data_IF_993572591417
#
_entry.id   IF_993572591417
#
_cell.length_a   1.000
_cell.length_b   1.000
_cell.length_c   1.000
_cell.angle_alpha   90.00
_cell.angle_beta   90.00
_cell.angle_gamma   90.00
#
_symmetry.space_group_name_H-M   'P 1'
#
loop_
_entity.id
_entity.type
_entity.pdbx_description
1 polymer ?
#
# COMPACT_ATOMS: atom_id res chain seq x y z
N UNK A 1 10.98 39.82 1.30
CA UNK A 1 9.64 39.42 1.55
C UNK A 1 9.90 38.35 1.13
N UNK A 2 9.62 37.58 0.27
CA UNK A 2 9.95 36.11 -0.29
C UNK A 2 10.80 35.34 0.44
N UNK A 3 12.06 35.86 0.10
CA UNK A 3 13.49 35.24 1.05
C UNK A 3 12.83 35.07 2.53
N UNK A 4 12.28 36.03 3.31
CA UNK A 4 12.00 35.63 4.63
C UNK A 4 11.11 34.47 5.33
N UNK A 5 10.39 33.82 3.98
CA UNK A 5 9.39 33.22 3.98
C UNK A 5 10.13 32.05 3.80
N UNK A 6 11.07 31.74 2.82
CA UNK A 6 12.24 30.96 2.74
C UNK A 6 12.25 30.69 4.14
N UNK A 7 13.48 31.27 4.79
CA UNK A 7 14.15 31.25 5.97
C UNK A 7 13.22 30.91 7.31
N UNK A 8 11.99 31.78 7.44
CA UNK A 8 11.54 31.25 8.29
C UNK A 8 10.94 29.81 8.29
N UNK A 9 10.66 29.20 6.79
CA UNK A 9 10.45 28.18 6.80
C UNK A 9 11.40 26.95 7.19
N UNK A 10 12.37 27.07 6.63
CA UNK A 10 14.01 26.75 6.53
C UNK A 10 13.96 26.12 7.89
N UNK A 11 14.14 27.69 9.13
CA UNK A 11 14.38 27.58 10.51
C UNK A 11 12.98 26.50 11.10
N UNK A 12 11.96 26.90 10.75
CA UNK A 12 10.90 25.70 11.05
C UNK A 12 11.00 24.35 11.36
N UNK A 13 11.51 23.52 9.80
CA UNK A 13 11.82 22.57 9.48
C UNK A 13 13.05 22.01 10.60
N UNK A 14 14.59 22.70 9.96
CA UNK A 14 15.70 22.44 10.37
C UNK A 14 15.82 22.69 12.36
N UNK A 15 14.93 23.54 12.64
CA UNK A 15 15.33 24.45 13.87
C UNK A 15 14.66 23.99 14.92
N UNK A 16 13.29 23.35 14.83
CA UNK A 16 11.80 23.46 15.47
C UNK A 16 11.86 24.09 16.40
N UNK A 17 13.13 23.43 17.58
CA UNK A 17 13.63 23.80 18.93
C UNK A 17 13.38 24.98 19.11
N UNK A 18 14.03 26.05 18.36
CA UNK A 18 14.64 27.29 18.48
C UNK A 18 13.49 28.13 17.83
N UNK A 19 12.65 27.90 17.39
CA UNK A 19 11.43 28.81 16.83
C UNK A 19 10.49 28.55 17.70
N UNK A 20 9.62 29.43 17.50
CA UNK A 20 8.33 29.63 18.38
C UNK A 20 7.43 28.83 17.54
N UNK A 21 6.25 28.00 17.93
CA UNK A 21 5.94 26.99 17.66
C UNK A 21 4.38 27.61 16.49
N UNK A 22 3.93 29.24 17.07
CA UNK A 22 3.01 30.12 16.30
C UNK A 22 3.76 30.03 14.96
N UNK A 23 5.41 30.13 14.51
CA UNK A 23 5.98 30.74 13.47
C UNK A 23 5.53 29.31 12.07
N UNK A 24 5.30 28.07 12.84
CA UNK A 24 4.79 26.94 11.64
C UNK A 24 3.41 27.27 11.21
N UNK A 25 2.85 27.73 11.40
CA UNK A 25 1.57 27.85 11.26
C UNK A 25 1.44 29.64 10.19
N UNK A 26 1.96 30.00 10.45
CA UNK A 26 2.40 31.58 10.07
C UNK A 26 3.03 31.17 8.55
N UNK A 27 4.08 30.58 8.36
CA UNK A 27 5.16 30.03 7.50
C UNK A 27 4.28 29.12 6.52
N UNK A 28 3.95 28.28 7.09
CA UNK A 28 3.08 26.92 5.98
C UNK A 28 2.44 27.75 4.54
N UNK A 29 1.52 28.57 5.20
CA UNK A 29 0.28 29.36 4.20
C UNK A 29 1.48 29.93 3.02
N UNK A 30 1.97 30.95 3.18
CA UNK A 30 2.84 31.60 2.84
C UNK A 30 3.85 30.66 1.62
N UNK A 31 4.18 29.60 2.52
CA UNK A 31 5.09 28.72 1.67
C UNK A 31 4.08 27.69 0.76
N UNK A 32 3.18 27.30 0.52
CA UNK A 32 2.08 26.88 -0.21
C UNK A 32 2.30 27.50 -1.52
N UNK A 33 1.38 28.73 -1.01
CA UNK A 33 1.54 30.00 -1.97
C UNK A 33 2.79 29.83 -3.21
N UNK A 34 4.12 29.97 -2.30
CA UNK A 34 5.44 30.28 -3.28
C UNK A 34 5.09 29.08 -4.17
N UNK A 35 4.83 27.75 -3.85
CA UNK A 35 5.23 26.67 -4.42
C UNK A 35 3.76 26.66 -5.38
N UNK A 36 2.95 27.21 -5.05
CA UNK A 36 1.59 27.54 -6.51
C UNK A 36 1.15 28.50 -7.23
N UNK A 37 2.84 29.43 -7.10
CA UNK A 37 3.21 30.50 -7.91
C UNK A 37 3.84 30.05 -9.05
N UNK A 38 4.52 28.91 -9.40
CA UNK A 38 5.26 28.49 -10.13
C UNK A 38 6.42 29.29 -10.79
N UNK A 39 6.87 30.22 -9.56
CA UNK A 39 8.15 31.62 -9.89
C UNK A 39 9.55 30.75 -9.97
N UNK A 40 10.15 31.16 -10.72
CA UNK A 40 11.63 30.71 -11.41
C UNK A 40 12.38 30.52 -10.07
N UNK A 41 12.55 31.66 -9.18
CA UNK A 41 13.56 31.55 -8.21
C UNK A 41 13.44 31.47 -6.99
N UNK A 42 12.07 30.59 -6.50
CA UNK A 42 12.16 30.33 -5.13
C UNK A 42 11.16 29.47 -5.01
N UNK A 43 10.44 28.80 -5.92
CA UNK A 43 9.23 28.04 -5.78
C UNK A 43 9.41 26.47 -5.83
N UNK A 44 10.66 26.12 -6.55
CA UNK A 44 11.28 24.95 -6.37
C UNK A 44 11.85 24.54 -5.08
N UNK A 45 12.67 25.88 -4.28
CA UNK A 45 13.27 25.58 -3.19
C UNK A 45 11.97 25.66 -2.01
N UNK A 46 11.14 26.28 -2.78
CA UNK A 46 9.94 26.35 -1.38
C UNK A 46 9.27 24.86 -1.21
N UNK A 47 9.40 24.10 -2.45
CA UNK A 47 8.57 22.54 -2.49
C UNK A 47 9.34 21.72 -2.11
N UNK A 48 10.84 22.33 -2.15
CA UNK A 48 11.67 21.05 -1.47
C UNK A 48 11.83 21.31 0.05
N UNK A 49 11.82 22.84 0.45
CA UNK A 49 11.20 22.67 2.72
C UNK A 49 9.91 22.55 2.64
N UNK A 50 8.88 22.41 1.96
CA UNK A 50 7.55 22.54 2.04
C UNK A 50 7.29 20.48 2.12
N UNK A 51 8.22 19.76 1.51
CA UNK A 51 8.58 18.16 1.17
C UNK A 51 9.16 17.86 2.77
N UNK A 52 10.56 18.42 3.10
CA UNK A 52 11.11 17.81 3.97
C UNK A 52 10.37 18.30 5.56
N UNK A 53 9.85 19.04 5.41
CA UNK A 53 8.95 19.40 6.87
C UNK A 53 7.01 18.84 7.17
N UNK A 54 7.07 17.83 6.04
CA UNK A 54 5.78 17.39 6.01
C UNK A 54 5.05 16.88 7.06
N UNK A 55 6.15 15.77 7.08
CA UNK A 55 5.67 14.84 8.47
C UNK A 55 6.17 15.10 9.85
N UNK A 56 6.87 16.34 10.13
CA UNK A 56 7.19 16.35 11.22
C UNK A 56 6.79 18.00 11.76
N UNK A 57 6.53 18.63 10.74
CA UNK A 57 6.10 19.97 11.27
C UNK A 57 4.70 20.42 10.54
N UNK A 58 4.70 20.41 8.97
CA UNK A 58 3.72 20.76 8.43
C UNK A 58 2.68 20.13 8.20
N UNK A 59 2.12 18.31 8.67
CA UNK A 59 1.03 17.98 8.59
C UNK A 59 -0.33 18.34 9.66
N UNK A 60 0.73 18.55 10.95
CA UNK A 60 0.12 19.56 11.58
C UNK A 60 -1.05 20.48 11.85
N UNK A 61 0.02 21.33 10.45
CA UNK A 61 -0.82 22.65 10.27
C UNK A 61 -1.66 22.66 9.02
N UNK A 62 -1.31 21.83 8.01
CA UNK A 62 -2.16 21.90 6.89
C UNK A 62 -3.03 20.39 6.83
N UNK A 63 -3.29 19.45 7.68
CA UNK A 63 -2.92 18.04 7.44
C UNK A 63 -4.30 17.72 6.23
N UNK A 64 -5.32 18.42 6.84
CA UNK A 64 -7.01 18.84 6.10
C UNK A 64 -6.92 19.29 4.64
N UNK A 65 -5.27 20.28 4.43
CA UNK A 65 -5.65 20.69 2.93
C UNK A 65 -4.77 19.78 1.85
N UNK A 66 -3.98 18.94 2.85
CA UNK A 66 -2.98 18.50 1.45
C UNK A 66 -3.69 17.19 0.38
N UNK A 67 -4.96 16.64 0.83
CA UNK A 67 -5.46 16.36 -0.60
C UNK A 67 -5.90 17.25 -1.86
N UNK A 68 -6.12 18.44 -1.02
CA UNK A 68 -6.71 19.60 -2.48
C UNK A 68 -5.59 19.75 -2.94
N UNK A 69 -4.55 20.37 -1.83
CA UNK A 69 -2.95 20.61 -2.40
C UNK A 69 -1.93 19.27 -3.64
N UNK A 70 -2.78 17.93 -2.95
CA UNK A 70 -2.41 17.38 -4.23
C UNK A 70 -3.26 17.55 -5.82
N UNK A 71 -4.61 17.89 -5.46
CA UNK A 71 -4.78 17.90 -6.76
C UNK A 71 -4.20 19.14 -7.18
N UNK A 72 -3.90 20.65 -6.52
CA UNK A 72 -3.37 21.50 -7.22
C UNK A 72 -2.27 21.32 -7.45
N UNK A 73 -0.90 20.11 -7.56
CA UNK A 73 -0.28 20.02 -7.95
C UNK A 73 -0.33 19.21 -9.40
N UNK A 74 -0.75 18.44 -9.27
CA UNK A 74 -1.43 17.46 -10.63
C UNK A 74 -1.59 18.34 -11.40
N UNK A 75 -2.82 19.34 -11.46
CA UNK A 75 -3.33 20.11 -12.07
C UNK A 75 -1.82 21.14 -12.97
N UNK A 76 -1.04 21.40 -11.76
CA UNK A 76 0.06 21.76 -12.03
C UNK A 76 0.91 21.07 -13.44
N UNK A 77 1.06 20.24 -12.95
CA UNK A 77 2.20 19.26 -13.35
C UNK A 77 1.49 18.94 -15.04
N UNK A 78 0.30 18.89 -15.26
CA UNK A 78 -0.85 18.81 -16.13
C UNK A 78 -0.46 20.42 -17.43
N UNK A 79 -0.49 21.46 -16.50
CA UNK A 79 -0.43 22.50 -17.32
C UNK A 79 0.94 22.63 -17.97
N UNK A 80 2.26 22.60 -17.19
CA UNK A 80 3.47 22.74 -17.44
C UNK A 80 3.84 21.56 -18.16
N UNK A 81 3.37 20.56 -18.48
CA UNK A 81 3.49 19.71 -19.41
C UNK A 81 2.88 19.89 -21.04
N UNK A 82 1.19 20.27 -20.57
CA UNK A 82 0.56 20.38 -22.05
C UNK A 82 1.24 21.91 -22.61
N UNK A 83 1.70 22.96 -21.51
CA UNK A 83 2.09 24.17 -22.39
C UNK A 83 3.57 24.18 -23.48
N UNK A 84 4.34 22.67 -23.62
CA UNK A 84 5.02 22.46 -24.56
C UNK A 84 4.75 22.54 -25.68
N UNK A 85 2.74 22.58 -25.97
CA UNK A 85 2.30 22.72 -27.37
C UNK A 85 2.44 23.53 -28.13
N UNK A 86 1.43 24.89 -27.36
CA UNK A 86 0.87 25.80 -27.74
C UNK A 86 1.12 26.75 -27.61
N UNK A 87 2.23 27.82 -26.19
CA UNK A 87 2.69 28.45 -25.61
C UNK A 87 4.20 28.63 -25.64
N UNK A 88 4.89 29.95 -26.00
CA UNK A 88 6.41 30.02 -25.72
C UNK A 88 6.62 30.07 -24.66
N UNK A 89 6.88 29.43 -23.66
CA UNK A 89 7.02 29.52 -22.35
C UNK A 89 8.39 30.14 -22.24
N UNK A 90 8.45 31.48 -21.49
CA UNK A 90 9.43 32.09 -21.70
C UNK A 90 10.67 31.72 -21.19
N UNK A 91 11.25 30.11 -20.44
CA UNK A 91 12.05 29.53 -19.75
C UNK A 91 11.82 28.07 -19.66
N UNK A 92 12.08 27.40 -20.94
CA UNK A 92 11.49 25.97 -20.78
C UNK A 92 12.45 25.07 -20.10
N UNK A 93 13.66 25.58 -19.59
CA UNK A 93 14.92 24.73 -18.34
C UNK A 93 14.38 24.86 -16.83
N UNK A 94 13.63 26.12 -16.20
CA UNK A 94 13.20 26.19 -15.64
C UNK A 94 11.69 25.88 -15.36
N UNK A 95 10.81 25.48 -16.09
CA UNK A 95 9.48 24.75 -16.25
C UNK A 95 9.88 23.31 -15.70
N UNK A 96 10.46 22.63 -15.91
CA UNK A 96 11.03 21.66 -16.33
C UNK A 96 11.96 21.64 -14.65
N UNK A 97 12.33 22.21 -14.57
CA UNK A 97 13.36 22.42 -12.55
C UNK A 97 11.80 22.00 -11.68
N UNK A 98 11.20 22.85 -12.06
CA UNK A 98 10.43 22.91 -11.11
C UNK A 98 8.89 21.80 -11.02
N UNK A 99 8.73 21.23 -12.43
CA UNK A 99 8.15 19.64 -12.32
C UNK A 99 9.23 18.71 -11.95
N UNK A 100 10.15 18.51 -12.37
CA UNK A 100 10.87 17.74 -11.17
C UNK A 100 11.01 17.60 -9.90
N UNK A 101 11.13 19.23 -9.53
CA UNK A 101 10.75 18.87 -8.15
C UNK A 101 9.52 18.65 -7.38
N UNK A 102 8.40 19.13 -8.38
CA UNK A 102 7.12 18.57 -7.37
C UNK A 102 6.69 17.19 -8.15
N UNK A 103 7.24 16.70 -9.17
CA UNK A 103 7.13 15.37 -9.32
C UNK A 103 7.99 14.42 -8.24
N UNK A 104 9.35 14.54 -8.60
CA UNK A 104 10.35 14.18 -7.56
C UNK A 104 10.43 14.12 -6.08
N UNK A 105 10.21 15.21 -5.50
CA UNK A 105 9.82 15.68 -4.14
C UNK A 105 9.04 15.78 -3.16
N UNK A 106 8.27 16.77 -4.24
CA UNK A 106 6.85 17.27 -3.27
C UNK A 106 6.12 16.08 -2.88
N UNK A 107 5.58 15.80 -4.31
CA UNK A 107 3.72 15.13 -4.41
C UNK A 107 4.37 13.69 -3.86
N UNK A 108 5.43 13.04 -3.35
CA UNK A 108 5.79 11.51 -2.94
C UNK A 108 5.64 12.03 -1.67
N UNK A 109 5.80 13.37 -1.02
CA UNK A 109 6.27 13.62 0.25
C UNK A 109 4.65 13.73 1.31
N UNK A 110 4.11 14.75 0.42
CA UNK A 110 2.50 15.27 0.74
C UNK A 110 1.71 13.60 0.54
N UNK A 111 1.81 13.15 -0.77
CA UNK A 111 1.60 11.60 -0.64
C UNK A 111 1.71 10.63 0.72
N UNK A 112 3.07 10.38 0.85
CA UNK A 112 3.21 9.92 2.65
C UNK A 112 2.78 10.51 3.61
N UNK A 113 2.48 11.77 3.69
CA UNK A 113 1.77 12.35 4.65
C UNK A 113 0.58 12.43 4.77
N UNK A 114 -0.44 12.03 4.11
CA UNK A 114 -1.95 11.42 3.76
C UNK A 114 -2.11 10.58 2.71
N UNK A 115 -1.64 9.44 3.02
CA UNK A 115 -1.95 8.09 1.36
C UNK A 115 -3.03 7.39 1.57
N UNK A 116 -3.89 7.70 2.39
CA UNK A 116 -5.60 7.19 2.20
C UNK A 116 -6.02 8.96 1.08
N UNK A 117 -5.61 10.06 1.45
CA UNK A 117 -6.01 11.27 0.68
C UNK A 117 -5.54 11.58 -0.69
N UNK A 118 -4.15 10.97 -0.99
CA UNK A 118 -3.33 10.57 -2.12
C UNK A 118 -4.65 9.85 -3.30
N UNK A 119 -4.59 8.27 -2.41
CA UNK A 119 -5.57 7.40 -3.23
C UNK A 119 -6.93 8.28 -3.65
N UNK A 120 -7.33 8.81 -2.66
CA UNK A 120 -8.77 9.10 -3.23
C UNK A 120 -8.65 10.14 -4.55
N UNK A 121 -7.49 11.43 -4.43
CA UNK A 121 -7.54 12.01 -5.52
C UNK A 121 -7.12 11.20 -6.80
N UNK A 122 -6.03 10.92 -6.89
CA UNK A 122 -5.71 9.83 -8.12
C UNK A 122 -7.23 9.12 -8.96
N UNK A 123 -7.79 8.40 -7.71
CA UNK A 123 -8.56 7.94 -8.13
C UNK A 123 -10.23 9.00 -8.83
N UNK A 124 -10.33 9.42 -8.27
CA UNK A 124 -11.03 10.72 -9.12
C UNK A 124 -10.29 11.36 -10.37
N UNK A 125 -8.69 11.39 -10.46
CA UNK A 125 -7.87 12.03 -11.59
C UNK A 125 -8.40 11.15 -12.60
N UNK A 126 -8.22 9.47 -12.40
CA UNK A 126 -8.52 8.74 -13.13
C UNK A 126 -9.55 8.94 -14.32
N UNK A 127 -11.02 9.43 -14.03
CA UNK A 127 -11.92 9.61 -14.56
C UNK A 127 -12.11 11.33 -14.95
N UNK A 128 -11.83 12.00 -14.02
CA UNK A 128 -11.88 13.56 -14.50
C UNK A 128 -10.47 14.17 -15.60
N UNK A 129 -9.57 13.14 -15.86
CA UNK A 129 -8.45 13.78 -16.98
C UNK A 129 -8.42 13.16 -18.43
N UNK A 130 -7.87 13.86 -19.28
CA UNK A 130 -7.94 12.98 -20.44
C UNK A 130 -7.18 11.30 -20.54
N UNK A 131 -7.41 10.35 -21.30
CA UNK A 131 -6.51 9.62 -21.42
C UNK A 131 -5.28 9.07 -20.96
N UNK A 132 -4.59 10.75 -22.20
CA UNK A 132 -3.48 10.60 -22.24
C UNK A 132 -2.51 11.22 -21.71
N UNK A 133 -3.27 11.66 -20.05
CA UNK A 133 -2.48 13.25 -19.21
C UNK A 133 -1.07 11.87 -18.89
N UNK A 134 0.01 12.82 -18.68
CA UNK A 134 1.09 12.84 -17.80
C UNK A 134 0.53 12.36 -16.29
N UNK A 135 -0.34 12.74 -15.84
CA UNK A 135 -1.20 12.53 -14.40
C UNK A 135 -0.95 11.42 -13.63
N UNK A 136 -1.42 10.83 -15.08
CA UNK A 136 -1.63 8.65 -14.65
C UNK A 136 0.22 8.30 -14.02
N UNK A 137 1.09 8.90 -15.26
CA UNK A 137 2.07 8.26 -15.13
C UNK A 137 2.90 8.74 -13.72
N UNK A 138 2.72 9.48 -13.50
CA UNK A 138 2.76 10.32 -12.01
C UNK A 138 2.40 10.00 -10.91
N UNK A 139 1.30 9.19 -11.09
CA UNK A 139 0.52 8.96 -10.24
C UNK A 139 1.06 7.59 -9.99
N UNK A 140 1.33 6.65 -10.99
CA UNK A 140 2.16 5.24 -10.75
C UNK A 140 3.66 5.55 -10.35
N UNK A 141 4.09 6.88 -10.46
CA UNK A 141 5.37 6.85 -10.38
C UNK A 141 5.29 6.76 -8.50
N UNK A 142 4.45 7.63 -8.38
CA UNK A 142 4.18 8.49 -6.94
C UNK A 142 4.08 7.04 -5.95
N UNK A 143 2.71 6.43 -6.59
CA UNK A 143 2.52 5.03 -5.70
C UNK A 143 3.73 4.03 -5.59
N UNK A 144 4.63 4.01 -6.29
CA UNK A 144 6.31 3.33 -6.24
C UNK A 144 6.53 4.22 -4.91
N UNK A 145 6.82 5.23 -4.95
CA UNK A 145 7.49 5.89 -4.18
C UNK A 145 7.23 5.88 -2.83
N UNK A 146 5.78 5.88 -2.65
CA UNK A 146 5.14 5.56 -1.42
C UNK A 146 5.29 3.89 -0.64
N UNK A 147 5.38 3.69 -1.61
CA UNK A 147 5.09 1.94 -1.56
C UNK A 147 6.63 1.73 -0.82
N UNK A 148 8.13 2.58 -1.17
CA UNK A 148 9.02 2.51 -0.42
C UNK A 148 9.55 3.48 0.33
N UNK A 149 9.16 4.18 0.98
CA UNK A 149 9.01 5.13 1.80
C UNK A 149 8.44 4.78 3.02
N UNK A 150 6.72 4.34 2.65
CA UNK A 150 6.22 3.78 3.70
C UNK A 150 5.08 2.60 3.60
N UNK A 151 6.08 1.73 3.59
CA UNK A 151 5.09 0.51 3.06
C UNK A 151 3.90 0.15 3.96
N UNK A 152 4.35 0.07 5.41
CA UNK A 152 3.12 0.00 6.06
C UNK A 152 1.75 0.55 6.13
N UNK A 153 2.09 2.13 6.03
CA UNK A 153 0.84 2.69 5.58
C UNK A 153 0.03 2.57 4.05
N UNK A 154 0.48 2.00 3.40
CA UNK A 154 -0.07 1.16 2.30
C UNK A 154 -0.90 0.05 1.90
N UNK A 155 -0.51 -0.61 3.18
CA UNK A 155 -0.18 -1.95 3.41
C UNK A 155 -2.09 -2.22 3.26
N UNK A 156 -2.96 -1.83 4.09
CA UNK A 156 -4.24 -1.47 4.43
C UNK A 156 -5.20 -1.39 2.72
N UNK A 157 -3.98 -0.49 1.64
CA UNK A 157 -4.87 -0.04 0.50
C UNK A 157 -4.36 -0.98 -0.95
N UNK A 158 -4.01 -1.94 -0.05
CA UNK A 158 -3.18 -2.78 -1.41
C UNK A 158 -4.25 -2.97 -2.64
N UNK A 159 -5.38 -3.25 -2.24
CA UNK A 159 -6.41 -3.71 -3.61
C UNK A 159 -7.08 -2.04 -4.10
N UNK A 160 -6.66 -0.99 -3.70
CA UNK A 160 -7.07 0.04 -3.65
C UNK A 160 -5.64 0.64 -4.89
N UNK A 161 -4.47 0.48 -4.54
CA UNK A 161 -3.40 0.31 -4.94
C UNK A 161 -3.53 -0.28 -6.26
N UNK A 162 -3.51 -1.53 -6.25
CA UNK A 162 -3.17 -2.64 -7.55
C UNK A 162 -4.33 -2.42 -8.40
N UNK A 163 -6.15 -1.90 -8.06
CA UNK A 163 -6.99 -1.52 -8.76
C UNK A 163 -6.91 -0.43 -9.54
N UNK A 164 -6.15 0.37 -9.22
CA UNK A 164 -5.58 1.99 -9.72
C UNK A 164 -4.67 1.39 -10.93
N UNK A 165 -3.62 0.74 -10.31
CA UNK A 165 -2.78 0.21 -11.12
C UNK A 165 -3.19 -0.75 -12.66
N UNK A 166 -4.28 -1.62 -12.09
CA UNK A 166 -4.68 -2.21 -13.80
C UNK A 166 -5.66 -1.70 -14.24
N UNK A 167 -6.32 -0.26 -13.61
CA UNK A 167 -7.18 0.26 -14.45
C UNK A 167 -6.45 1.30 -16.02
N UNK A 168 -5.25 1.58 -15.06
CA UNK A 168 -4.04 2.32 -16.09
C UNK A 168 -3.57 1.77 -17.20
N UNK A 169 -4.19 -0.03 -17.63
CA UNK A 169 -3.80 -0.92 -18.50
C UNK A 169 -4.66 -1.62 -19.05
N UNK A 170 -6.63 -1.09 -18.59
CA UNK A 170 -7.35 -2.08 -19.16
C UNK A 170 -7.49 -1.65 -20.75
N UNK A 171 -7.35 -3.05 -21.43
CA UNK A 171 -8.13 -3.55 -22.89
C UNK A 171 -8.86 -1.99 -23.32
N UNK A 172 -9.79 -1.91 -22.75
CA UNK A 172 -11.06 -0.82 -23.09
C UNK A 172 -10.64 0.87 -23.12
N UNK A 173 -8.96 1.19 -22.70
CA UNK A 173 -8.82 2.43 -22.72
C UNK A 173 -7.43 2.38 -23.67
N UNK A 174 -7.02 2.24 -24.87
CA UNK A 174 -5.60 2.37 -25.14
C UNK A 174 -5.08 3.14 -25.21
N UNK A 175 -5.58 4.59 -25.50
CA UNK A 175 -4.90 5.91 -25.15
C UNK A 175 -3.89 5.65 -23.91
N UNK A 176 -4.65 5.10 -22.70
CA UNK A 176 -3.94 5.08 -21.26
C UNK A 176 -3.41 4.00 -20.87
N UNK A 177 -3.59 3.07 -21.81
CA UNK A 177 -2.79 1.68 -21.95
C UNK A 177 -1.47 1.89 -22.34
N UNK A 178 -1.49 2.76 -24.10
CA UNK A 178 -0.12 2.76 -24.42
C UNK A 178 0.75 3.87 -23.41
N UNK A 179 0.31 5.21 -22.76
CA UNK A 179 0.91 5.91 -21.83
C UNK A 179 1.67 5.16 -20.95
N UNK A 180 0.73 4.17 -20.11
CA UNK A 180 1.11 3.65 -18.61
C UNK A 180 1.33 2.61 -19.08
N UNK A 181 1.54 1.32 -19.92
CA UNK A 181 1.77 0.31 -19.69
C UNK A 181 3.26 0.08 -19.12
N UNK A 182 4.26 0.66 -19.98
CA UNK A 182 5.50 -0.05 -19.14
C UNK A 182 5.80 0.55 -17.46
N UNK A 183 5.23 1.94 -17.17
CA UNK A 183 5.05 2.09 -15.54
C UNK A 183 4.33 1.63 -15.03
N UNK A 184 3.37 0.77 -15.42
CA UNK A 184 2.21 0.55 -14.46
C UNK A 184 3.20 -1.57 -14.65
N UNK A 185 3.42 -2.04 -15.04
CA UNK A 185 4.13 -3.19 -15.10
C UNK A 185 5.49 -2.97 -13.99
N UNK A 186 5.84 -1.72 -14.00
CA UNK A 186 6.96 -1.67 -13.49
C UNK A 186 6.48 -1.33 -11.88
N UNK A 187 5.43 -0.95 -11.77
CA UNK A 187 4.59 -0.90 -10.57
C UNK A 187 4.33 -1.74 -10.01
N UNK A 188 3.74 -2.57 -10.52
CA UNK A 188 2.78 -3.42 -10.11
C UNK A 188 4.14 -4.91 -9.47
N UNK A 189 5.79 -4.51 -10.10
CA UNK A 189 6.28 -5.27 -10.12
C UNK A 189 7.26 -5.05 -9.07
N UNK A 190 7.31 -3.82 -8.39
CA UNK A 190 8.03 -3.19 -7.20
C UNK A 190 6.74 -3.16 -6.02
N UNK A 191 5.10 -3.21 -6.69
CA UNK A 191 4.27 -3.52 -5.20
C UNK A 191 4.43 -5.37 -4.70
N UNK A 192 4.47 -6.49 -5.59
CA UNK A 192 4.75 -7.38 -5.08
C UNK A 192 6.00 -7.72 -4.79
N UNK A 193 7.30 -7.03 -4.92
CA UNK A 193 8.78 -6.74 -4.40
C UNK A 193 8.55 -6.59 -2.76
N UNK A 194 7.78 -5.70 -2.43
CA UNK A 194 7.65 -4.99 -1.51
C UNK A 194 6.27 -5.50 -0.35
N UNK A 195 5.80 -6.35 -0.74
CA UNK A 195 4.17 -6.78 -0.47
C UNK A 195 4.47 -7.87 -0.61
N UNK A 196 4.56 -8.95 0.65
CA UNK A 196 4.62 -9.99 0.17
C UNK A 196 3.13 -10.88 0.15
N UNK A 197 2.23 -10.27 0.12
CA UNK A 197 0.61 -10.04 0.76
C UNK A 197 0.37 -10.17 -1.07
N UNK A 198 1.50 -9.50 -2.12
CA UNK A 198 0.91 -9.73 -3.63
C UNK A 198 2.05 -10.77 -4.50
N UNK A 199 1.35 -11.88 -5.12
CA UNK A 199 2.05 -12.49 -5.84
C UNK A 199 1.91 -11.97 -7.35
N UNK A 200 3.11 -12.14 -8.07
CA UNK A 200 2.90 -12.21 -9.97
C UNK A 200 3.36 -13.15 -10.10
N UNK A 201 2.92 -13.80 -11.64
CA UNK A 201 3.04 -14.94 -12.03
C UNK A 201 3.16 -13.67 -13.33
N UNK A 202 4.73 -13.63 -13.88
CA UNK A 202 5.18 -12.89 -14.80
C UNK A 202 4.66 -14.06 -16.52
N UNK A 203 5.20 -15.44 -16.04
CA UNK A 203 4.63 -15.89 -17.60
C UNK A 203 3.12 -16.16 -18.02
N UNK A 204 2.41 -16.33 -16.64
CA UNK A 204 0.96 -16.59 -16.89
C UNK A 204 0.48 -15.68 -16.95
N UNK A 205 1.10 -14.38 -16.70
CA UNK A 205 0.15 -12.81 -16.47
C UNK A 205 -0.85 -12.82 -15.31
N UNK A 206 -0.66 -13.57 -14.31
CA UNK A 206 -1.16 -13.41 -13.24
C UNK A 206 -0.95 -13.20 -11.85
N UNK A 207 -1.46 -12.44 -11.41
CA UNK A 207 -1.69 -11.37 -10.01
C UNK A 207 -2.64 -11.58 -8.99
N UNK A 208 -1.90 -12.22 -7.58
CA UNK A 208 -2.91 -12.59 -6.86
C UNK A 208 -2.68 -11.20 -5.55
N UNK A 209 -3.52 -10.43 -4.58
CA UNK A 209 -3.37 -9.73 -3.96
C UNK A 209 -4.57 -10.85 -2.56
N UNK A 210 -3.89 -10.73 -1.87
CA UNK A 210 -4.18 -11.20 -0.48
C UNK A 210 -4.31 -9.74 0.52
N UNK A 211 -6.16 -10.34 1.41
CA UNK A 211 -6.48 -9.60 2.48
C UNK A 211 -5.10 -9.11 3.59
N UNK A 212 -4.09 -8.23 3.83
CA UNK A 212 -3.16 -8.73 4.84
C UNK A 212 -3.87 -8.24 5.68
N UNK A 213 -4.88 -7.11 6.08
CA UNK A 213 -5.10 -6.58 7.81
C UNK A 213 -7.12 -6.91 7.28
N UNK A 214 -7.77 -7.97 8.37
CA UNK A 214 -9.00 -8.10 7.83
C UNK A 214 -9.28 -8.83 9.19
N UNK A 215 -10.97 -9.42 9.27
CA UNK A 215 -11.43 -10.27 10.20
C UNK A 215 -10.80 -11.27 9.40
N UNK A 216 -10.25 -12.76 10.75
CA UNK A 216 -10.03 -14.57 10.38
C UNK A 216 -10.70 -14.83 8.89
N UNK A 217 -12.53 -14.26 9.56
CA UNK A 217 -13.35 -15.25 8.88
C UNK A 217 -14.26 -14.52 7.45
N UNK A 218 -13.41 -13.57 7.00
CA UNK A 218 -13.84 -13.67 5.89
C UNK A 218 -12.63 -12.87 4.85
N UNK A 219 -11.16 -13.35 5.21
CA UNK A 219 -9.93 -12.98 4.56
C UNK A 219 -10.16 -13.43 3.34
N UNK A 220 -10.06 -13.13 1.67
CA UNK A 220 -9.68 -13.56 0.69
C UNK A 220 -8.53 -13.18 -0.20
N UNK A 221 -8.13 -14.21 -0.86
CA UNK A 221 -7.63 -13.50 -2.17
C UNK A 221 -7.98 -13.60 -3.37
N UNK A 222 -7.55 -12.05 -3.79
CA UNK A 222 -8.22 -11.91 -5.49
C UNK A 222 -7.32 -12.23 -6.13
N UNK A 223 -7.78 -13.65 -7.88
CA UNK A 223 -6.81 -13.48 -8.54
C UNK A 223 -7.15 -12.71 -9.66
N UNK A 224 -6.30 -11.93 -10.40
CA UNK A 224 -6.80 -11.45 -11.92
C UNK A 224 -6.25 -11.93 -12.34
N UNK A 225 -6.52 -12.03 -13.83
CA UNK A 225 -5.74 -11.99 -15.15
C UNK A 225 -4.98 -10.79 -15.38
N UNK A 226 -3.76 -10.16 -15.88
CA UNK A 226 -3.55 -9.47 -15.69
C UNK A 226 -3.22 -8.82 -17.74
N UNK A 227 -3.28 -10.04 -18.18
CA UNK A 227 -3.85 -9.55 -19.79
C UNK A 227 -5.58 -8.92 -20.51
N UNK A 228 -6.37 -9.97 -19.74
CA UNK A 228 -7.62 -8.89 -20.06
C UNK A 228 -8.32 -7.90 -18.65
N UNK A 229 -7.32 -8.09 -17.51
CA UNK A 229 -7.44 -7.03 -16.65
C UNK A 229 -8.84 -7.23 -15.89
N UNK A 230 -8.89 -8.69 -15.73
CA UNK A 230 -10.35 -8.95 -15.08
C UNK A 230 -10.12 -9.70 -13.75
N UNK A 231 -10.65 -9.91 -12.56
CA UNK A 231 -10.78 -10.66 -11.56
C UNK A 231 -11.52 -12.26 -12.52
N UNK A 232 -10.26 -13.25 -12.34
CA UNK A 232 -11.07 -14.88 -12.49
C UNK A 232 -11.18 -15.21 -11.07
N UNK A 233 -10.74 -15.09 -10.28
CA UNK A 233 -11.41 -15.55 -8.96
C UNK A 233 -10.98 -15.08 -7.71
N UNK A 234 -11.81 -15.57 -6.96
CA UNK A 234 -11.43 -15.75 -4.67
C UNK A 234 -11.68 -16.71 -4.62
N UNK A 235 -10.49 -16.82 -3.87
CA UNK A 235 -9.96 -17.98 -3.06
C UNK A 235 -9.93 -17.43 -1.27
N UNK A 236 -10.90 -18.48 -1.03
CA UNK A 236 -11.50 -18.25 0.64
C UNK A 236 -10.12 -18.66 1.55
N UNK A 237 -9.41 -17.62 2.15
CA UNK A 237 -8.29 -17.56 3.17
C UNK A 237 -9.44 -17.41 4.71
N UNK A 238 -10.21 -17.84 4.57
CA UNK A 238 -10.91 -17.77 6.07
C UNK A 238 -10.38 -18.50 6.93
N UNK A 239 -10.26 -18.41 8.34
CA UNK A 239 -10.06 -19.62 9.61
C UNK A 239 -10.53 -20.84 8.57
N UNK A 240 -9.21 -21.71 9.53
CA UNK A 240 -9.48 -23.29 8.46
C UNK A 240 -10.69 -23.74 9.26
N UNK A 241 -11.20 -24.46 8.18
CA UNK A 241 -12.90 -25.51 8.62
C UNK A 241 -12.43 -26.39 9.43
N UNK A 242 -12.92 -25.80 10.54
CA UNK A 242 -12.83 -26.81 11.55
C UNK A 242 -12.23 -26.41 12.84
N UNK A 243 -11.53 -25.21 12.82
CA UNK A 243 -11.03 -24.99 14.20
C UNK A 243 -12.07 -25.29 15.35
N UNK A 244 -12.11 -25.11 16.29
CA UNK A 244 -12.96 -25.33 17.15
C UNK A 244 -13.34 -24.10 18.00
N UNK A 245 -14.57 -23.63 18.38
CA UNK A 245 -14.55 -22.48 19.30
C UNK A 245 -14.13 -22.74 20.31
N UNK A 246 -12.70 -22.85 20.96
CA UNK A 246 -12.26 -23.29 22.04
C UNK A 246 -11.18 -21.87 22.31
N UNK A 247 -11.24 -21.42 21.29
CA UNK A 247 -10.68 -19.78 21.66
C UNK A 247 -11.25 -18.51 21.44
N UNK A 248 -12.79 -19.22 21.71
CA UNK A 248 -13.61 -18.29 21.95
C UNK A 248 -13.68 -17.41 23.15
N UNK A 249 -12.91 -16.29 23.25
CA UNK A 249 -12.66 -15.14 24.20
C UNK A 249 -13.70 -14.43 23.04
N UNK A 250 -15.09 -14.40 23.40
CA UNK A 250 -15.93 -13.07 22.92
C UNK A 250 -15.96 -12.77 21.19
N UNK A 251 -17.05 -13.19 21.06
CA UNK A 251 -17.61 -12.16 19.81
C UNK A 251 -17.10 -10.73 19.59
N UNK A 252 -15.82 -10.79 19.16
CA UNK A 252 -15.97 -9.39 18.92
C UNK A 252 -15.18 -9.36 18.12
N UNK A 253 -14.94 -8.22 16.62
CA UNK A 253 -14.81 -8.11 15.45
C UNK A 253 -13.09 -7.40 15.34
N UNK A 254 -12.51 -8.70 15.91
CA UNK A 254 -10.88 -8.36 15.89
C UNK A 254 -10.01 -8.58 14.70
N UNK A 255 -9.89 -7.24 14.35
CA UNK A 255 -9.27 -7.31 13.05
C UNK A 255 -7.29 -7.26 13.19
N UNK A 256 -6.96 -8.55 12.20
CA UNK A 256 -5.92 -8.88 12.96
C UNK A 256 -5.14 -8.78 11.13
N UNK A 257 -3.71 -9.58 11.53
CA UNK A 257 -2.76 -9.45 9.94
C UNK A 257 -3.29 -11.04 9.34
N UNK A 258 -4.03 -10.93 8.31
CA UNK A 258 -4.55 -12.14 7.94
C UNK A 258 -3.43 -13.30 6.65
N UNK A 259 -2.90 -12.49 6.02
CA UNK A 259 -2.35 -13.13 5.12
C UNK A 259 -0.99 -11.99 5.29
N UNK A 260 0.36 -12.76 5.54
CA UNK A 260 1.66 -12.47 5.26
C UNK A 260 2.45 -12.82 4.35
N UNK A 261 2.31 -13.50 3.24
CA UNK A 261 2.94 -14.06 2.22
C UNK A 261 1.73 -14.75 0.95
N UNK A 262 2.28 -14.48 0.23
CA UNK A 262 1.52 -15.36 -1.05
C UNK A 262 2.51 -15.83 -2.43
N UNK A 263 2.78 -16.93 -2.91
CA UNK A 263 3.53 -17.30 -4.18
C UNK A 263 2.06 -18.30 -4.90
N UNK A 264 2.68 -17.53 -6.31
CA UNK A 264 2.24 -19.05 -7.16
C UNK A 264 3.20 -19.64 -7.79
N UNK A 265 2.84 -20.95 -8.08
CA UNK A 265 3.34 -22.24 -8.35
C UNK A 265 4.41 -21.51 -9.74
N UNK A 266 5.22 -22.37 -10.23
CA UNK A 266 6.20 -22.05 -11.44
C UNK A 266 5.22 -22.07 -12.78
N UNK A 267 4.41 -22.89 -12.57
CA UNK A 267 3.92 -23.44 -13.54
C UNK A 267 2.02 -22.51 -13.57
N UNK A 268 2.13 -21.83 -12.81
CA UNK A 268 0.51 -20.98 -12.66
C UNK A 268 -0.81 -21.52 -11.75
N UNK A 269 -0.31 -22.91 -11.85
CA UNK A 269 -1.74 -23.60 -11.92
C UNK A 269 -1.65 -23.90 -9.98
N UNK A 270 -1.00 -23.17 -9.22
CA UNK A 270 -1.56 -23.19 -7.65
C UNK A 270 -1.14 -22.14 -6.87
N UNK A 271 -1.61 -21.78 -5.98
CA UNK A 271 -1.08 -20.67 -5.44
C UNK A 271 -1.06 -20.96 -3.48
N UNK A 272 0.13 -20.31 -3.02
CA UNK A 272 0.07 -20.64 -1.21
C UNK A 272 0.05 -19.45 -0.97
N UNK A 273 -0.62 -19.63 0.16
CA UNK A 273 -0.81 -18.53 1.18
C UNK A 273 -0.25 -18.89 2.36
N UNK A 274 0.64 -18.18 3.16
CA UNK A 274 0.80 -18.08 4.89
C UNK A 274 0.35 -17.10 5.85
N UNK A 275 -0.20 -17.19 6.63
CA UNK A 275 -0.57 -16.40 7.85
C UNK A 275 0.52 -16.81 9.22
N UNK A 276 0.53 -15.38 9.49
CA UNK A 276 1.41 -15.45 11.08
C UNK A 276 0.10 -15.66 12.08
N UNK A 277 -0.41 -15.10 11.97
CA UNK A 277 -1.96 -15.27 12.96
C UNK A 277 -1.82 -16.66 13.56
N UNK A 278 -2.18 -17.42 12.55
CA UNK A 278 -2.43 -18.70 12.73
C UNK A 278 -1.41 -19.65 12.72
N UNK A 279 0.06 -19.51 12.41
CA UNK A 279 1.18 -20.34 11.62
C UNK A 279 0.94 -21.19 11.03
N UNK A 280 -0.08 -20.96 9.62
CA UNK A 280 -0.58 -22.00 8.47
C UNK A 280 -0.48 -21.12 7.65
N UNK A 281 0.02 -22.69 6.30
CA UNK A 281 0.01 -22.55 4.71
C UNK A 281 -1.10 -23.08 4.77
N UNK A 282 -1.24 -22.60 3.81
CA UNK A 282 -2.56 -22.42 2.93
C UNK A 282 -2.31 -23.34 0.92
N UNK A 283 -2.78 -23.91 0.67
CA UNK A 283 -3.13 -24.69 -0.70
C UNK A 283 -3.64 -24.68 -1.09
N UNK A 284 -3.86 -23.72 -2.82
CA UNK A 284 -4.75 -23.95 -3.82
C UNK A 284 -3.97 -24.70 -4.87
N UNK A 285 -4.34 -25.68 -5.40
CA UNK A 285 -3.88 -26.75 -6.67
C UNK A 285 -4.48 -27.40 -7.61
N UNK A 286 -4.62 -27.32 -8.32
CA UNK A 286 -5.18 -28.81 -9.52
C UNK A 286 -4.50 -29.92 -9.63
N UNK A 287 -4.61 -30.96 -9.44
CA UNK A 287 -4.08 -32.16 -9.82
C UNK A 287 -5.33 -33.03 -10.96
N UNK A 288 -5.73 -32.82 -11.86
CA UNK A 288 -5.89 -33.52 -12.82
C UNK A 288 -6.35 -32.91 -14.47
N UNK A 289 -4.56 -32.69 -15.20
CA UNK A 289 -5.20 -32.41 -16.91
C UNK A 289 -5.97 -31.62 -17.23
N UNK A 290 -6.19 -30.14 -16.25
CA UNK A 290 -6.83 -28.76 -17.52
C UNK A 290 -6.99 -28.00 -16.38
N UNK A 291 -6.40 -26.59 -16.63
CA UNK A 291 -6.24 -25.80 -15.92
C UNK A 291 -7.48 -25.18 -15.52
N UNK A 292 -7.49 -25.59 -13.86
CA UNK A 292 -8.62 -25.07 -13.28
C UNK A 292 -9.43 -23.63 -13.26
N UNK A 293 -8.90 -22.90 -13.78
CA UNK A 293 -9.35 -21.09 -13.91
C UNK A 293 -10.04 -21.14 -15.41
N UNK A 294 -10.02 -22.40 -15.70
CA UNK A 294 -10.84 -22.22 -17.07
C UNK A 294 -12.09 -23.24 -17.01
N UNK A 295 -11.44 -24.10 -16.23
CA UNK A 295 -13.00 -25.33 -16.04
C UNK A 295 -14.23 -24.81 -15.24
N UNK A 296 -14.07 -23.53 -14.01
CA UNK A 296 -14.48 -23.16 -13.44
C UNK A 296 -15.11 -21.85 -14.36
N UNK A 297 -16.23 -22.00 -14.26
CA UNK A 297 -17.63 -20.74 -15.10
C UNK A 297 -16.53 -19.39 -14.00
N UNK A 298 -16.65 -18.72 -14.91
CA UNK A 298 -15.73 -16.72 -14.71
C UNK A 298 -17.06 -16.10 -13.30
N UNK A 299 -17.42 -17.39 -12.38
CA UNK A 299 -18.32 -17.25 -11.35
C UNK A 299 -17.11 -16.56 -10.07
N UNK A 300 -17.75 -15.51 -9.49
CA UNK A 300 -16.42 -15.43 -8.59
C UNK A 300 -16.84 -15.82 -6.80
N UNK A 301 -17.38 -16.95 -6.82
CA UNK A 301 -17.69 -17.73 -5.31
C UNK A 301 -16.05 -18.43 -4.86
N UNK A 302 -16.29 -18.24 -3.39
CA UNK A 302 -14.74 -18.22 -2.97
C UNK A 302 -14.68 -19.73 -2.96
N UNK A 303 -13.11 -19.91 -3.34
CA UNK A 303 -12.76 -21.40 -3.36
C UNK A 303 -12.09 -21.55 -2.07
N UNK A 304 -12.42 -22.81 -1.20
CA UNK A 304 -11.90 -23.21 -0.34
C UNK A 304 -10.52 -23.66 -0.33
N UNK A 305 -9.56 -23.84 0.39
CA UNK A 305 -7.97 -24.19 0.32
C UNK A 305 -8.27 -26.00 0.28
N UNK A 306 -7.45 -26.30 -0.41
CA UNK A 306 -7.26 -28.24 -0.65
C UNK A 306 -6.31 -28.71 0.38
N UNK A 307 -5.48 -27.91 0.64
CA UNK A 307 -4.30 -28.27 1.98
C UNK A 307 -4.59 -27.38 2.40
N UNK A 308 -3.93 -27.62 4.14
CA UNK A 308 -4.02 -26.96 5.07
C UNK A 308 -2.92 -27.33 6.36
N UNK A 309 -1.73 -26.44 6.11
CA UNK A 309 -0.29 -26.96 7.07
C UNK A 309 0.00 -26.18 7.90
N UNK A 310 0.02 -26.58 9.47
CA UNK A 310 0.00 -25.99 10.42
C UNK A 310 1.96 -26.02 10.48
N UNK A 311 2.35 -24.88 10.91
CA UNK A 311 3.80 -24.41 11.11
C UNK A 311 3.62 -24.46 12.75
N UNK A 312 4.98 -24.76 13.09
CA UNK A 312 5.77 -25.15 13.99
C UNK A 312 5.68 -24.02 14.54
N UNK A 313 5.74 -23.15 15.91
CA UNK A 313 6.46 -22.12 16.66
C UNK A 313 7.79 -22.32 16.41
N UNK A 314 8.46 -21.08 16.41
CA UNK A 314 10.33 -21.27 15.96
C UNK A 314 10.54 -20.45 17.40
N UNK A 315 11.98 -20.65 17.62
CA UNK A 315 13.01 -20.48 18.57
C UNK A 315 13.14 -18.96 18.31
N UNK A 316 12.30 -17.99 18.12
CA UNK A 316 12.27 -16.68 18.15
C UNK A 316 10.90 -15.96 18.46
N UNK A 317 9.77 -16.76 18.45
CA UNK A 317 8.84 -16.45 19.26
C UNK A 317 8.95 -16.41 20.78
N UNK A 318 9.92 -15.52 21.17
CA UNK A 318 10.24 -15.50 22.80
C UNK A 318 8.71 -14.50 23.48
N UNK A 319 8.60 -14.95 24.21
CA UNK A 319 7.10 -14.07 24.89
C UNK A 319 7.73 -12.61 25.42
N UNK A 320 9.21 -12.48 25.62
CA UNK A 320 9.03 -11.25 25.87
C UNK A 320 9.58 -9.91 25.05
N UNK A 321 9.13 -10.14 24.04
CA UNK A 321 9.27 -8.69 23.42
C UNK A 321 7.99 -8.28 22.67
N UNK A 322 7.04 -7.82 23.84
CA UNK A 322 5.68 -7.18 23.87
C UNK A 322 5.03 -7.22 22.50
N UNK A 323 5.01 -8.71 22.20
CA UNK A 323 4.13 -9.15 21.24
C UNK A 323 3.18 -10.35 21.34
N UNK A 324 1.74 -9.92 22.39
CA UNK A 324 1.13 -10.59 22.81
C UNK A 324 0.85 -11.55 21.72
N UNK A 325 1.27 -13.10 21.68
CA UNK A 325 0.89 -14.13 21.20
C UNK A 325 -0.68 -14.34 21.89
N UNK A 326 -1.62 -15.04 20.96
CA UNK A 326 -3.15 -15.06 21.28
C UNK A 326 -3.18 -15.88 22.48
N UNK A 327 -2.26 -16.78 22.58
CA UNK A 327 -1.88 -17.75 24.29
C UNK A 327 -1.63 -17.25 25.42
N UNK A 328 -0.86 -16.21 24.90
CA UNK A 328 -0.97 -15.39 26.64
C UNK A 328 -1.77 -14.31 26.77
N UNK A 329 -2.57 -14.12 26.47
CA UNK A 329 -4.32 -13.68 26.92
C UNK A 329 -4.81 -14.78 27.16
N UNK A 330 -5.07 -16.14 27.27
CA UNK A 330 -6.02 -17.00 27.19
C UNK A 330 -5.89 -17.33 28.57
N UNK A 331 -4.24 -17.06 29.07
CA UNK A 331 -3.78 -17.52 31.13
C UNK A 331 -3.86 -16.27 31.99
N UNK A 332 -4.58 -15.08 31.44
CA UNK A 332 -4.30 -13.65 31.93
C UNK A 332 -5.80 -13.17 32.03
N UNK A 333 -6.67 -13.64 32.19
CA UNK A 333 -8.00 -13.57 32.59
C UNK A 333 -8.87 -13.93 33.68
N UNK A 334 -8.41 -13.73 34.82
CA UNK A 334 -8.94 -14.20 36.23
C UNK A 334 -8.86 -12.68 36.95
N UNK A 335 -10.35 -11.92 36.73
CA UNK A 335 -10.44 -10.35 37.10
C UNK A 335 -11.02 -9.34 36.36
N UNK A 336 -12.16 -9.33 36.96
CA UNK A 336 -12.79 -7.79 36.54
C UNK A 336 -13.84 -7.62 35.53
N UNK A 337 -14.92 -7.87 35.46
CA UNK A 337 -16.30 -7.55 34.08
C UNK A 337 -16.50 -6.05 35.01
N UNK A 338 -16.56 -5.00 34.35
CA UNK A 338 -17.65 -3.96 33.77
C UNK A 338 -16.98 -2.55 34.02
N UNK A 339 -16.48 -1.97 32.46
CA UNK A 339 -17.46 -0.59 32.20
C UNK A 339 -16.61 -0.41 30.14
N UNK A 340 -17.99 0.63 29.89
CA UNK A 340 -17.71 1.20 29.25
C UNK A 340 -17.45 1.64 27.70
N UNK A 341 -18.74 1.40 26.73
CA UNK A 341 -18.82 1.30 24.85
C UNK A 341 -18.30 2.60 24.60
N UNK A 342 -18.10 3.47 24.72
CA UNK A 342 -17.33 4.65 24.23
C UNK A 342 -15.76 4.80 24.62
N UNK A 343 -15.35 3.84 24.99
CA UNK A 343 -14.16 3.83 24.89
C UNK A 343 -13.48 2.63 23.92
N UNK A 344 -14.30 2.15 23.31
CA UNK A 344 -14.17 1.03 22.15
C UNK A 344 -13.85 1.44 20.79
N UNK A 345 -13.76 2.56 19.92
CA UNK A 345 -13.47 3.09 18.69
C UNK A 345 -12.18 3.80 18.86
N UNK A 346 -11.73 4.33 20.08
CA UNK A 346 -10.86 4.89 20.74
C UNK A 346 -9.17 3.47 20.12
N UNK A 347 -10.21 2.95 20.93
CA UNK A 347 -9.08 1.44 21.67
C UNK A 347 -8.87 0.44 19.90
N UNK A 348 -9.78 0.57 18.90
CA UNK A 348 -9.71 -0.15 17.99
C UNK A 348 -8.93 0.49 17.07
N UNK A 349 -9.00 2.23 17.12
CA UNK A 349 -8.27 2.69 16.05
C UNK A 349 -6.68 2.67 16.37
N UNK A 350 -6.29 2.56 17.98
CA UNK A 350 -5.23 2.22 18.33
C UNK A 350 -4.66 0.65 18.33
N UNK A 351 -5.68 0.12 18.75
CA UNK A 351 -5.14 -1.72 18.18
C UNK A 351 -4.87 -1.54 16.55
N UNK A 352 -5.87 -0.75 15.57
CA UNK A 352 -5.30 -0.83 14.17
C UNK A 352 -3.94 -0.52 13.96
N UNK A 353 -3.96 1.05 14.30
CA UNK A 353 -2.12 1.56 14.03
C UNK A 353 -1.43 0.93 14.63
N UNK A 354 -1.64 0.05 15.88
CA UNK A 354 -0.55 -1.02 16.52
C UNK A 354 -0.33 -1.88 15.42
N UNK A 355 -1.30 -3.04 14.62
CA UNK A 355 -1.46 -3.28 14.18
C UNK A 355 -0.44 -3.54 12.45
N UNK A 356 -1.09 -2.39 11.91
CA UNK A 356 0.23 -1.40 10.96
C UNK A 356 0.86 -1.29 11.53
N UNK A 357 1.58 -1.07 12.64
CA UNK A 357 3.29 -0.79 13.13
C UNK A 357 3.70 -1.91 13.01
N UNK A 358 2.74 -3.12 13.90
CA UNK A 358 3.35 -4.46 13.44
C UNK A 358 3.84 -5.60 12.37
N UNK A 359 3.09 -5.08 11.89
CA UNK A 359 3.10 -5.88 10.65
C UNK A 359 4.48 -6.30 10.20
N UNK A 360 4.75 -7.47 9.66
CA UNK A 360 5.89 -7.71 9.06
C UNK A 360 6.26 -7.88 7.75
N UNK A 361 6.67 -7.38 6.78
CA UNK A 361 6.85 -7.14 5.29
C UNK A 361 7.92 -7.98 4.64
N UNK A 362 8.44 -8.81 5.85
CA UNK A 362 9.59 -9.85 5.39
C UNK A 362 9.77 -10.99 4.96
N UNK A 363 8.43 -11.34 5.20
CA UNK A 363 7.71 -13.09 5.03
C UNK A 363 8.17 -12.98 3.55
N UNK A 364 8.54 -14.05 3.14
CA UNK A 364 8.85 -14.46 1.86
C UNK A 364 8.30 -16.47 1.71
N UNK A 365 8.00 -16.41 0.47
CA UNK A 365 7.19 -18.08 -0.30
C UNK A 365 8.14 -18.59 -0.91
N UNK A 366 9.15 -19.46 -1.21
CA UNK A 366 9.55 -19.54 -2.37
C UNK A 366 9.77 -21.05 -2.94
N UNK A 367 9.13 -21.76 -4.19
CA UNK A 367 9.48 -23.04 -4.49
C UNK A 367 10.64 -23.41 -4.61
N UNK A 368 11.10 -24.38 -4.22
CA UNK A 368 12.55 -25.48 -4.02
C UNK A 368 11.69 -26.67 -4.67
N UNK A 369 11.28 -27.23 -5.13
CA UNK A 369 10.69 -27.97 -6.06
C UNK A 369 9.39 -28.43 -6.33
N UNK A 370 8.83 -29.34 -7.35
CA UNK A 370 7.55 -29.08 -7.56
C UNK A 370 6.25 -29.13 -6.68
N UNK A 371 6.61 -29.40 -5.55
CA UNK A 371 5.52 -29.25 -3.78
C UNK A 371 6.35 -29.12 -3.27
N UNK A 372 7.13 -28.33 -2.96
CA UNK A 372 8.11 -28.23 -1.92
C UNK A 372 8.00 -26.62 -2.22
N UNK A 373 7.23 -25.93 -0.59
CA UNK A 373 7.40 -24.27 -0.50
C UNK A 373 8.75 -23.97 0.69
N UNK A 374 9.23 -23.42 0.39
CA UNK A 374 10.51 -22.66 1.49
C UNK A 374 10.09 -21.40 1.97
N UNK A 375 9.40 -21.42 3.47
CA UNK A 375 9.08 -20.03 4.31
C UNK A 375 10.36 -19.30 4.76
N UNK A 376 10.50 -18.10 4.74
CA UNK A 376 11.61 -17.29 5.15
C UNK A 376 10.94 -15.91 5.61
N UNK A 377 11.85 -15.52 6.72
CA UNK A 377 11.38 -14.54 7.18
C UNK A 377 12.53 -13.53 7.68
N UNK A 378 13.15 -12.24 7.15
CA UNK A 378 14.20 -11.30 6.95
C UNK A 378 15.48 -12.28 6.47
N UNK A 379 15.08 -12.98 5.15
CA UNK A 379 16.00 -14.19 4.75
C UNK A 379 16.69 -15.49 5.48
N UNK A 380 16.19 -15.52 6.90
CA UNK A 380 16.14 -16.69 7.96
C UNK A 380 15.29 -17.48 7.03
N UNK A 381 15.72 -18.89 7.17
CA UNK A 381 14.91 -20.31 6.89
C UNK A 381 14.24 -20.50 8.01
N UNK A 382 13.11 -20.40 7.96
CA UNK A 382 11.90 -21.17 8.00
C UNK A 382 11.87 -22.69 8.29
N UNK A 383 11.21 -22.89 7.17
CA UNK A 383 11.64 -24.51 6.81
C UNK A 383 10.85 -24.84 5.49
N UNK A 384 11.14 -26.07 5.16
CA UNK A 384 10.67 -26.92 3.65
C UNK A 384 9.28 -27.06 3.92
N UNK A 385 8.41 -27.17 3.42
CA UNK A 385 6.87 -27.76 3.79
C UNK A 385 6.69 -28.48 2.32
N UNK A 386 6.27 -29.72 2.52
CA UNK A 386 5.37 -30.47 1.65
C UNK A 386 3.85 -30.34 1.22
N UNK A 387 3.85 -29.64 0.36
CA UNK A 387 2.27 -29.20 -0.43
C UNK A 387 1.88 -30.66 -0.89
#
# INVERSE_FOLDING_TARGET
MTSHIIVAAALSVWYPSLVKPNLFGLAVNPLVKLVMAMNEKYSSTAAEILAEGMESTWKACIGSEIPRLIGDIFFQIECVTGASANTPTKNPSTSVRIRDTLVGVLLPSLAMADVLGFLNVIERQIWSTASDSPVHVVSLMTIVRVARGSPRNLVQYLDKVVTFILQTIDPGNLAMRKTCLKSSMAALKEIARIFPMVALNDPVTRLAIGDAIGEINSASIRVYDMQSITKIKVLDASGPPGFPSLLGGASGMTVTTVISALSFSPDGEGLVAFSETGLMIRWWSYSLGSVWWEKLNRNLVPVQCMKLIFVPPWEGFSPNASRSSLMESVFSKDGDANSQENTNASNEMDRFKQLLHNIDLSYRLEWVGQKKIKLTQHGRDLGTFQL
#
